data_IF_846243447683
#
_entry.id   IF_846243447683
#
_cell.length_a   1.000
_cell.length_b   1.000
_cell.length_c   1.000
_cell.angle_alpha   90.00
_cell.angle_beta   90.00
_cell.angle_gamma   90.00
#
_symmetry.space_group_name_H-M   'P 1'
#
loop_
_entity.id
_entity.type
_entity.pdbx_description
1 polymer ?
#
# COMPACT_ATOMS: atom_id res chain seq x y z
N UNK A 1 -4.32 -4.87 -6.68
CA UNK A 1 -2.77 -4.66 -6.92
C UNK A 1 -1.87 -5.86 -7.00
N UNK A 2 -1.06 -5.45 -7.20
CA UNK A 2 0.51 -7.07 -7.46
C UNK A 2 1.48 -6.01 -7.04
N UNK A 3 2.00 -7.19 -5.39
CA UNK A 3 3.81 -6.52 -5.24
C UNK A 3 4.27 -8.21 -5.70
N UNK A 4 5.60 -7.45 -6.27
CA UNK A 4 6.47 -8.58 -6.57
C UNK A 4 8.19 -8.14 -6.32
N UNK A 5 8.59 -9.32 -6.21
CA UNK A 5 10.09 -9.22 -6.15
C UNK A 5 10.79 -9.81 -6.85
N UNK A 6 12.31 -8.96 -7.33
CA UNK A 6 12.99 -9.49 -8.19
C UNK A 6 14.04 -10.08 -7.85
N UNK A 7 14.86 -11.13 -8.33
CA UNK A 7 15.82 -11.95 -8.21
C UNK A 7 17.10 -11.26 -7.15
N UNK A 8 17.15 -10.05 -7.08
CA UNK A 8 18.31 -8.77 -6.11
C UNK A 8 17.30 -8.50 -5.01
N UNK A 9 16.28 -9.39 -4.88
CA UNK A 9 15.20 -8.58 -3.65
C UNK A 9 14.79 -7.28 -3.93
N UNK A 10 14.66 -6.63 -4.97
CA UNK A 10 13.76 -5.26 -4.99
C UNK A 10 12.37 -5.82 -5.11
N UNK A 11 11.77 -4.20 -4.63
CA UNK A 11 9.97 -4.41 -4.93
C UNK A 11 9.53 -3.82 -5.74
N UNK A 12 8.42 -4.17 -6.53
CA UNK A 12 7.68 -3.33 -6.84
C UNK A 12 6.25 -3.40 -6.46
N UNK A 13 5.55 -2.70 -7.11
CA UNK A 13 4.01 -2.60 -7.08
C UNK A 13 3.63 -2.46 -7.94
N UNK A 14 2.84 -2.67 -8.52
CA UNK A 14 1.71 -2.15 -9.90
C UNK A 14 0.40 -1.91 -9.04
N UNK A 15 -0.04 -0.88 -9.37
CA UNK A 15 -1.50 -0.23 -9.01
C UNK A 15 -2.62 -0.17 -10.04
N UNK A 16 -3.66 -0.34 -10.07
CA UNK A 16 -4.61 0.24 -10.91
C UNK A 16 -5.62 1.44 -10.80
N UNK A 17 -4.75 1.92 -10.12
CA UNK A 17 -5.19 3.76 -9.85
C UNK A 17 -4.23 4.19 -10.29
N UNK A 18 -5.00 5.67 -11.26
CA UNK A 18 -4.27 6.01 -12.03
C UNK A 18 -4.02 7.99 -11.14
N UNK A 19 -2.85 8.26 -10.36
CA UNK A 19 -2.96 9.13 -9.90
C UNK A 19 -3.17 10.72 -10.32
N UNK A 20 -3.51 12.08 -9.91
CA UNK A 20 -4.48 13.11 -10.38
C UNK A 20 -3.14 14.23 -9.32
N UNK A 21 -2.08 13.96 -8.62
CA UNK A 21 -1.90 14.84 -7.93
C UNK A 21 -1.76 14.62 -6.63
N UNK A 22 -2.77 13.37 -6.08
CA UNK A 22 -3.04 12.84 -4.36
C UNK A 22 -1.92 12.43 -3.60
N UNK A 23 -0.55 11.94 -4.54
CA UNK A 23 0.42 11.20 -3.85
C UNK A 23 -0.25 10.09 -3.20
N UNK A 24 -0.87 9.15 -4.51
CA UNK A 24 -1.16 7.64 -4.70
C UNK A 24 0.15 6.55 -4.16
N UNK A 25 1.49 7.10 -5.20
CA UNK A 25 2.74 6.09 -5.38
C UNK A 25 3.13 6.63 -4.20
N UNK A 26 3.22 7.38 -3.20
CA UNK A 26 3.95 7.57 -2.25
C UNK A 26 2.87 6.95 -1.22
N UNK A 27 2.16 6.60 -0.99
CA UNK A 27 1.09 6.47 -0.30
C UNK A 27 1.29 4.93 -0.14
N UNK A 28 1.61 4.40 -1.39
CA UNK A 28 1.49 2.78 -1.66
C UNK A 28 3.00 2.22 -1.39
N UNK A 29 3.78 2.69 -1.47
CA UNK A 29 5.44 2.69 -1.25
C UNK A 29 5.52 2.56 0.28
N UNK A 30 4.79 3.73 0.93
CA UNK A 30 4.85 3.54 2.78
C UNK A 30 4.52 2.67 3.02
N UNK A 31 2.99 2.16 2.94
CA UNK A 31 1.92 0.88 3.18
C UNK A 31 2.81 -0.74 2.93
N UNK A 32 3.18 -0.41 1.40
CA UNK A 32 3.83 -2.16 1.44
C UNK A 32 5.41 -2.21 1.95
N UNK A 33 6.26 -0.58 2.31
CA UNK A 33 7.20 -0.71 3.16
C UNK A 33 6.86 -0.85 4.50
N UNK A 34 6.43 -0.68 4.91
CA UNK A 34 5.15 -0.75 6.51
C UNK A 34 5.64 -2.30 6.93
N UNK A 35 4.95 -2.53 5.51
CA UNK A 35 4.51 -4.08 5.86
C UNK A 35 5.57 -5.04 6.00
N UNK A 36 6.48 -4.97 4.77
CA UNK A 36 7.72 -5.37 4.72
C UNK A 36 8.91 -5.33 5.71
N UNK A 37 9.10 -3.94 6.62
CA UNK A 37 10.19 -3.74 7.00
C UNK A 37 11.34 -2.86 6.10
N UNK A 38 10.72 -2.48 5.26
CA UNK A 38 12.14 -1.88 4.56
C UNK A 38 11.23 -0.24 4.36
N UNK A 39 12.59 0.45 3.50
CA UNK A 39 12.77 1.68 3.42
C UNK A 39 11.64 1.79 2.20
N UNK A 40 10.59 2.72 2.40
CA UNK A 40 9.34 3.87 1.01
C UNK A 40 10.30 3.74 0.02
N UNK A 41 11.42 4.42 -0.02
CA UNK A 41 12.16 4.11 -1.25
C UNK A 41 13.11 3.03 -1.95
N UNK A 42 12.92 2.19 -1.25
CA UNK A 42 13.15 0.90 -1.74
C UNK A 42 11.94 -0.10 -2.39
N UNK A 43 10.80 0.78 -2.76
CA UNK A 43 9.56 -0.09 -3.38
C UNK A 43 8.91 1.10 -4.40
N UNK A 44 9.68 0.79 -5.52
CA UNK A 44 8.93 1.09 -7.10
C UNK A 44 7.21 0.63 -7.36
N UNK A 45 6.96 1.85 -7.68
CA UNK A 45 5.63 1.64 -7.67
C UNK A 45 5.22 2.17 -9.17
N UNK A 46 4.39 1.58 -9.48
CA UNK A 46 3.84 1.44 -11.16
C UNK A 46 2.66 1.59 -10.83
N UNK A 47 2.30 3.18 -11.73
CA UNK A 47 0.31 2.95 -11.50
C UNK A 47 0.25 2.94 -13.53
N UNK A 48 -0.53 2.35 -13.53
CA UNK A 48 -1.16 1.73 -15.04
C UNK A 48 -2.20 1.04 -14.94
N UNK A 49 -2.59 0.97 -16.15
CA UNK A 49 -4.02 -0.05 -16.32
C UNK A 49 -3.68 -0.57 -17.63
N UNK A 50 -3.70 -1.87 -17.79
CA UNK A 50 -3.34 -2.65 -18.03
C UNK A 50 -4.46 -4.11 -18.08
N UNK A 51 -5.26 -4.24 -19.25
CA UNK A 51 -6.81 -5.48 -18.77
C UNK A 51 -6.28 -6.93 -19.09
N UNK A 52 -5.10 -6.72 -19.55
CA UNK A 52 -4.32 -8.09 -20.03
C UNK A 52 -3.43 -8.77 -18.99
N UNK A 53 -2.56 -7.76 -17.95
CA UNK A 53 -2.27 -8.47 -16.88
C UNK A 53 -2.21 -7.45 -15.10
N UNK A 54 -3.00 -6.74 -14.98
CA UNK A 54 -3.65 -6.02 -14.00
C UNK A 54 -5.14 -6.09 -13.45
N UNK A 55 -4.42 -6.64 -12.41
CA UNK A 55 -6.45 -6.90 -11.76
C UNK A 55 -6.86 -5.71 -11.63
N UNK A 56 -8.24 -5.47 -12.33
CA UNK A 56 -9.09 -4.17 -11.65
C UNK A 56 -10.21 -4.65 -10.79
N UNK A 57 -10.70 -3.50 -10.64
CA UNK A 57 -12.08 -3.63 -9.73
C UNK A 57 -12.42 -2.15 -10.34
N UNK A 58 -13.88 -1.79 -9.85
CA UNK A 58 -14.59 -0.67 -10.12
C UNK A 58 -14.13 0.10 -8.46
N UNK A 59 -13.88 -0.47 -7.19
CA UNK A 59 -13.26 0.33 -6.02
C UNK A 59 -11.90 1.01 -6.21
N UNK A 60 -11.16 0.56 -7.38
CA UNK A 60 -10.02 1.52 -8.00
C UNK A 60 -9.60 2.47 -8.69
N UNK A 61 -11.32 2.97 -8.57
CA UNK A 61 -11.50 4.59 -9.10
C UNK A 61 -10.88 6.14 -8.33
N UNK A 62 -10.34 6.98 -8.93
CA UNK A 62 -10.02 7.77 -8.11
C UNK A 62 -11.29 8.96 -7.27
N UNK A 63 -12.57 8.47 -7.14
CA UNK A 63 -13.69 8.83 -6.53
C UNK A 63 -13.72 8.78 -5.14
N UNK A 64 -14.12 9.09 -4.39
CA UNK A 64 -15.23 8.79 -3.46
C UNK A 64 -14.46 8.37 -2.18
N UNK A 65 -13.18 8.98 -2.00
CA UNK A 65 -11.98 8.46 -1.69
C UNK A 65 -11.67 7.35 -1.22
N UNK A 66 -11.97 6.47 -2.47
CA UNK A 66 -12.13 4.68 -2.40
C UNK A 66 -10.31 3.94 -2.58
N UNK A 67 -9.60 5.22 -2.71
CA UNK A 67 -7.76 4.63 -2.78
C UNK A 67 -7.75 4.19 -1.75
N UNK A 68 -7.74 4.94 -0.66
CA UNK A 68 -7.26 4.28 1.00
C UNK A 68 -8.03 3.27 1.35
N UNK A 69 -8.97 2.86 1.55
CA UNK A 69 -9.94 1.78 1.46
C UNK A 69 -9.87 0.30 0.59
N UNK A 70 -9.68 0.71 -0.58
CA UNK A 70 -9.66 -0.22 -1.57
C UNK A 70 -8.08 -0.47 -2.22
N UNK A 71 -7.83 0.67 -2.90
CA UNK A 71 -6.64 0.43 -2.95
C UNK A 71 -5.16 0.13 -2.25
N UNK A 72 -5.19 1.31 -1.17
CA UNK A 72 -4.06 0.89 -0.26
C UNK A 72 -4.50 -0.37 0.87
N UNK A 73 -5.82 -0.75 0.66
CA UNK A 73 -6.49 -2.47 1.49
C UNK A 73 -5.55 -2.95 0.50
N UNK A 74 -5.82 -3.37 -0.33
CA UNK A 74 -5.50 -4.03 -1.34
C UNK A 74 -4.01 -4.20 -1.48
N UNK A 75 -3.09 -2.85 -1.24
CA UNK A 75 -1.67 -3.22 -1.26
C UNK A 75 -1.22 -4.03 0.31
N UNK A 76 -1.94 -3.78 1.09
CA UNK A 76 -1.56 -3.95 2.35
C UNK A 76 -1.60 -5.62 2.50
N UNK A 77 -2.65 -5.97 1.78
CA UNK A 77 -2.86 -7.55 1.88
C UNK A 77 -2.09 -8.57 1.22
N UNK A 78 -1.77 -7.83 -0.12
CA UNK A 78 -1.27 -8.41 -1.03
C UNK A 78 0.53 -8.46 -0.73
N UNK A 79 0.73 -7.41 0.58
CA UNK A 79 2.18 -7.22 1.01
C UNK A 79 2.55 -8.35 2.05
N UNK A 80 1.02 -8.39 3.12
CA UNK A 80 1.07 -9.09 4.32
C UNK A 80 1.22 -10.77 3.95
N UNK A 81 1.04 -11.17 2.32
CA UNK A 81 1.04 -12.20 2.24
C UNK A 81 2.09 -13.18 1.67
N UNK A 82 3.16 -11.68 1.13
CA UNK A 82 4.20 -11.97 0.55
C UNK A 82 5.12 -12.04 1.83
N UNK A 83 4.63 -11.13 2.48
CA UNK A 83 5.51 -11.14 4.30
C UNK A 83 5.43 -12.35 4.62
N UNK A 84 4.48 -13.00 4.54
CA UNK A 84 4.00 -14.25 5.63
C UNK A 84 4.93 -15.54 4.47
N UNK A 85 5.17 -16.25 3.20
CA UNK A 85 5.69 -16.06 2.34
C UNK A 85 7.15 -16.23 2.73
N UNK A 86 7.72 -14.88 3.02
CA UNK A 86 9.25 -14.66 3.06
C UNK A 86 9.54 -15.39 4.69
N UNK A 87 8.43 -14.74 5.69
CA UNK A 87 8.55 -15.51 6.65
C UNK A 87 9.04 -17.06 6.73
N UNK A 88 8.11 -17.58 5.88
CA UNK A 88 8.39 -19.43 6.18
C UNK A 88 9.38 -19.78 5.63
N UNK A 89 9.79 -18.97 4.59
CA UNK A 89 11.53 -18.86 3.96
C UNK A 89 12.41 -18.82 4.53
N UNK A 90 12.54 -17.62 5.31
CA UNK A 90 12.95 -16.89 6.53
C UNK A 90 13.30 -17.84 7.41
N UNK A 91 12.26 -18.77 8.04
CA UNK A 91 12.08 -19.29 9.08
C UNK A 91 13.18 -20.39 9.03
N UNK A 92 13.50 -21.06 8.04
CA UNK A 92 14.49 -21.97 7.41
C UNK A 92 16.01 -21.96 8.04
N UNK A 93 16.41 -20.35 7.03
CA UNK A 93 17.67 -19.86 6.89
C UNK A 93 17.51 -19.47 8.43
N UNK A 94 17.12 -19.07 9.59
CA UNK A 94 16.81 -18.54 10.94
C UNK A 94 16.86 -20.18 12.10
N UNK A 95 16.48 -20.91 11.73
CA UNK A 95 16.14 -21.62 12.05
C UNK A 95 15.19 -21.63 13.15
N UNK A 96 13.93 -20.87 13.01
CA UNK A 96 13.52 -20.51 13.59
C UNK A 96 11.84 -20.69 13.19
N UNK A 97 10.80 -20.78 14.05
CA UNK A 97 9.27 -21.15 13.44
C UNK A 97 8.89 -19.54 12.96
N UNK A 98 8.23 -19.43 11.72
CA UNK A 98 7.93 -18.39 11.14
C UNK A 98 6.87 -17.39 12.04
N UNK A 99 6.31 -17.87 13.19
CA UNK A 99 6.01 -16.93 13.67
C UNK A 99 6.76 -16.25 14.69
N UNK A 100 8.05 -16.53 14.91
CA UNK A 100 8.91 -15.35 15.49
C UNK A 100 9.86 -14.52 14.44
N UNK A 101 9.43 -14.69 13.32
CA UNK A 101 10.06 -14.01 12.59
C UNK A 101 9.87 -12.39 12.54
N UNK A 102 10.79 -11.53 12.45
CA UNK A 102 10.29 -10.05 12.09
C UNK A 102 10.87 -9.29 11.15
N UNK A 103 10.42 -8.18 10.66
CA UNK A 103 10.35 -7.00 9.83
C UNK A 103 10.61 -6.22 9.97
N UNK A 104 12.19 -5.34 10.35
CA UNK A 104 12.08 -4.22 10.59
C UNK A 104 13.73 -3.94 9.49
N UNK A 105 14.14 -2.30 9.38
CA UNK A 105 15.04 -1.66 8.94
C UNK A 105 15.89 -2.33 7.98
N UNK A 106 15.21 -2.95 7.03
CA UNK A 106 15.46 -3.68 6.03
C UNK A 106 16.41 -5.32 6.00
N UNK A 107 15.83 -5.42 7.39
CA UNK A 107 16.11 -7.10 8.16
C UNK A 107 15.37 -7.82 8.20
N UNK A 108 15.20 -8.71 8.06
CA UNK A 108 14.48 -9.99 8.69
C UNK A 108 15.17 -10.87 9.85
N UNK A 109 14.91 -10.83 11.10
CA UNK A 109 15.45 -11.65 12.32
C UNK A 109 13.97 -11.85 13.50
N UNK A 110 15.07 -12.52 14.41
CA UNK A 110 14.27 -13.37 15.48
C UNK A 110 13.50 -12.58 16.35
N UNK A 111 12.68 -12.33 16.62
CA UNK A 111 11.94 -11.30 17.76
C UNK A 111 12.62 -11.77 19.24
N UNK A 112 13.33 -12.85 19.58
CA UNK A 112 13.93 -13.39 20.55
C UNK A 112 15.54 -12.62 20.14
N UNK A 113 16.34 -12.73 19.56
CA UNK A 113 17.45 -12.53 19.01
C UNK A 113 17.85 -11.87 17.86
N UNK A 114 17.59 -10.51 17.90
CA UNK A 114 17.61 -9.59 16.60
C UNK A 114 18.93 -9.50 16.06
N UNK A 115 19.87 -10.10 16.80
CA UNK A 115 21.58 -10.68 16.40
C UNK A 115 21.52 -11.56 14.98
N UNK A 116 20.43 -12.54 15.22
CA UNK A 116 20.04 -13.70 14.00
C UNK A 116 19.37 -13.34 13.33
N UNK A 117 19.69 -12.76 12.27
CA UNK A 117 19.39 -11.72 11.34
C UNK A 117 19.76 -11.81 9.48
N UNK A 118 18.78 -12.07 8.87
CA UNK A 118 19.68 -11.72 7.49
C UNK A 118 18.77 -10.60 6.87
N UNK A 119 19.53 -9.67 5.97
CA UNK A 119 18.79 -8.63 4.64
C UNK A 119 17.98 -9.49 4.26
N UNK A 120 17.11 -8.19 4.30
CA UNK A 120 15.58 -8.50 3.45
C UNK A 120 16.16 -8.77 1.73
N UNK A 121 16.89 -8.23 1.31
CA UNK A 121 17.00 -8.54 0.00
C UNK A 121 18.09 -10.21 -0.21
N UNK A 122 18.21 -10.33 0.37
CA UNK A 122 18.90 -11.54 0.87
C UNK A 122 17.88 -12.77 0.66
N UNK A 123 16.75 -13.13 1.67
CA UNK A 123 16.03 -13.69 1.75
C UNK A 123 14.97 -13.65 0.74
N UNK A 124 14.54 -12.20 0.04
CA UNK A 124 13.71 -11.89 -1.37
C UNK A 124 14.59 -12.65 -2.53
N UNK A 125 15.36 -12.53 -2.32
CA UNK A 125 15.96 -13.05 -3.97
C UNK A 125 16.58 -14.52 -3.87
N UNK A 126 16.73 -15.09 -2.59
CA UNK A 126 16.86 -16.49 -2.42
C UNK A 126 15.85 -17.87 -3.13
N UNK A 127 14.47 -16.91 -3.48
CA UNK A 127 13.75 -18.39 -4.14
C UNK A 127 13.89 -18.25 -5.91
N UNK A 128 15.08 -17.07 -6.30
CA UNK A 128 15.55 -17.19 -7.53
C UNK A 128 16.76 -17.92 -7.46
N UNK A 129 17.50 -17.90 -6.31
CA UNK A 129 19.43 -18.25 -6.53
C UNK A 129 19.05 -19.85 -6.11
N UNK A 130 18.23 -19.97 -5.21
CA UNK A 130 18.15 -21.40 -4.42
C UNK A 130 16.81 -22.40 -4.58
N UNK A 131 16.43 -22.54 -6.13
CA UNK A 131 15.17 -22.74 -5.78
C UNK A 131 15.00 -24.06 -4.93
N UNK A 132 16.35 -25.23 -5.40
CA UNK A 132 16.11 -26.40 -3.92
C UNK A 132 16.13 -26.39 -2.46
N UNK A 133 16.36 -25.26 -2.52
CA UNK A 133 15.91 -25.02 -0.98
C UNK A 133 14.63 -24.09 -0.51
N UNK A 134 14.01 -24.27 -1.29
CA UNK A 134 12.75 -23.57 -1.14
C UNK A 134 11.82 -24.64 -0.56
N UNK A 135 10.66 -24.43 0.43
CA UNK A 135 9.73 -25.35 1.44
C UNK A 135 8.84 -25.98 -0.24
N UNK A 136 8.44 -27.81 0.32
CA UNK A 136 7.98 -28.08 -0.91
C UNK A 136 6.79 -27.45 -1.55
N UNK A 137 5.83 -27.04 -0.93
CA UNK A 137 4.63 -25.56 -0.76
C UNK A 137 5.00 -24.32 -1.32
N UNK A 138 5.98 -24.14 -1.14
CA UNK A 138 6.47 -22.85 -1.42
C UNK A 138 7.13 -22.28 -3.28
N UNK A 139 5.83 -21.69 -3.98
CA UNK A 139 6.55 -21.30 -5.43
C UNK A 139 7.60 -20.46 -5.20
N UNK A 140 8.64 -20.48 -6.39
CA UNK A 140 9.99 -19.81 -6.83
C UNK A 140 9.82 -18.32 -7.23
N UNK A 141 8.83 -17.97 -7.84
CA UNK A 141 7.85 -16.89 -7.70
C UNK A 141 7.56 -16.01 -6.61
N UNK A 142 8.17 -15.39 -5.87
CA UNK A 142 7.51 -14.13 -5.31
C UNK A 142 6.66 -13.42 -5.52
N UNK A 143 5.63 -13.74 -5.58
CA UNK A 143 4.48 -12.39 -6.49
C UNK A 143 3.15 -12.74 -5.42
N UNK A 144 2.53 -11.37 -4.84
CA UNK A 144 1.29 -11.99 -4.83
C UNK A 144 0.47 -10.41 -5.16
N UNK A 145 -0.72 -11.07 -5.68
CA UNK A 145 -1.46 -10.15 -6.17
C UNK A 145 -3.02 -10.39 -5.03
N UNK A 146 -3.71 -8.87 -4.87
CA UNK A 146 -4.64 -8.36 -4.27
C UNK A 146 -5.68 -8.03 -4.76
N UNK A 147 -7.03 -8.21 -4.30
CA UNK A 147 -8.21 -7.37 -4.80
C UNK A 147 -9.14 -7.65 -3.90
N UNK A 148 -9.31 -6.41 -3.42
CA UNK A 148 -10.13 -5.82 -2.47
C UNK A 148 -11.22 -4.99 -2.12
N UNK A 149 -12.48 -4.87 -2.32
CA UNK A 149 -13.76 -4.31 -2.25
C UNK A 149 -14.02 -4.63 -0.91
N UNK A 150 -13.78 -2.97 -0.17
CA UNK A 150 -14.50 -3.31 1.54
C UNK A 150 -16.40 -3.35 1.44
N UNK A 151 -16.69 -4.69 2.24
CA UNK A 151 -17.87 -5.13 1.99
C UNK A 151 -19.15 -4.06 2.20
N UNK A 152 -18.82 -2.83 3.08
CA UNK A 152 -19.41 -2.00 3.47
C UNK A 152 -19.89 -0.89 2.14
N UNK A 153 -19.35 -0.62 1.17
CA UNK A 153 -19.51 -0.72 -0.19
C UNK A 153 -20.84 -0.95 -0.56
N UNK A 154 -21.74 -0.09 -0.85
CA UNK A 154 -23.16 -0.79 -1.57
C UNK A 154 -23.72 0.13 -2.48
N UNK A 155 -23.83 -0.70 -3.70
CA UNK A 155 -24.72 -0.18 -4.56
C UNK A 155 -26.01 0.58 -4.09
N UNK A 156 -26.63 1.74 -4.96
CA UNK A 156 -27.66 2.35 -4.77
C UNK A 156 -28.74 1.61 -4.46
N UNK A 157 -29.48 1.94 -3.47
CA UNK A 157 -31.26 0.91 -3.47
C UNK A 157 -31.85 2.01 -4.19
N UNK A 158 -33.06 1.21 -3.89
CA UNK A 158 -34.59 2.00 -4.47
C UNK A 158 -34.95 3.51 -4.19
N UNK A 159 -34.22 3.84 -3.42
CA UNK A 159 -34.09 5.34 -2.98
C UNK A 159 -32.95 6.39 -3.16
N UNK A 160 -31.69 5.56 -3.83
CA UNK A 160 -30.86 6.49 -4.51
C UNK A 160 -29.86 6.70 -3.53
N UNK A 161 -29.61 5.76 -2.15
CA UNK A 161 -28.71 6.29 -1.50
C UNK A 161 -27.61 4.83 -1.48
N UNK A 162 -26.78 5.33 -1.35
CA UNK A 162 -25.23 4.82 -1.75
C UNK A 162 -24.60 5.36 -0.41
N UNK A 163 -23.98 3.83 -0.28
CA UNK A 163 -22.68 3.79 0.51
C UNK A 163 -21.37 3.81 -0.99
N UNK A 164 -21.30 4.80 -0.93
CA UNK A 164 -20.08 5.03 -1.83
C UNK A 164 -18.43 5.08 -1.35
N UNK A 165 -18.29 5.33 -0.09
CA UNK A 165 -16.87 5.91 0.26
C UNK A 165 -16.99 5.33 2.24
N UNK A 166 -15.53 4.76 2.53
CA UNK A 166 -15.77 4.40 3.37
C UNK A 166 -14.60 5.43 4.86
N UNK A 167 -14.09 6.23 4.02
CA UNK A 167 -13.01 7.59 4.18
C UNK A 167 -13.52 8.45 4.34
N UNK A 168 -13.83 9.10 5.13
CA UNK A 168 -14.50 10.84 5.08
C UNK A 168 -13.19 11.49 5.82
N UNK A 169 -12.84 12.62 5.35
CA UNK A 169 -12.06 13.66 5.96
C UNK A 169 -12.68 15.07 6.07
N UNK A 170 -12.95 15.61 7.26
CA UNK A 170 -13.16 16.61 7.73
C UNK A 170 -11.82 17.90 7.22
N UNK A 171 -12.81 18.80 6.39
CA UNK A 171 -12.32 20.18 6.33
C UNK A 171 -13.10 21.64 6.87
N UNK A 172 -12.35 22.18 7.31
CA UNK A 172 -13.14 23.60 7.59
C UNK A 172 -11.96 24.38 7.56
N UNK A 173 -12.80 25.31 6.59
CA UNK A 173 -12.16 26.76 6.02
C UNK A 173 -12.84 28.01 6.42
N UNK A 174 -11.74 28.82 6.86
CA UNK A 174 -12.44 30.25 6.97
C UNK A 174 -11.85 31.11 5.82
N UNK A 175 -12.38 32.19 5.07
CA UNK A 175 -11.92 33.28 4.61
C UNK A 175 -12.19 34.33 4.95
N UNK A 176 -11.48 35.28 5.49
CA UNK A 176 -11.60 36.86 5.21
C UNK A 176 -11.45 37.13 4.10
N UNK A 177 -12.66 38.21 3.25
CA UNK A 177 -12.39 38.66 2.19
C UNK A 177 -12.77 40.58 1.97
N UNK A 178 -11.55 41.37 1.21
CA UNK A 178 -12.12 42.71 1.30
C UNK A 178 -12.91 42.81 -0.35
N UNK A 179 -13.78 43.38 -0.37
CA UNK A 179 -14.22 43.58 -1.85
C UNK A 179 -14.49 45.01 -2.06
N UNK A 180 -13.83 45.80 -3.09
CA UNK A 180 -13.57 46.54 -3.54
C UNK A 180 -14.94 47.09 -4.22
N UNK A 181 -16.20 47.63 -4.10
CA UNK A 181 -17.02 48.12 -4.65
C UNK A 181 -17.40 48.86 -5.88
N UNK A 182 -16.37 49.39 -6.32
CA UNK A 182 -15.49 49.91 -7.55
C UNK A 182 -15.49 49.32 -8.48
N UNK A 183 -14.34 48.43 -8.42
CA UNK A 183 -13.94 47.43 -9.23
C UNK A 183 -14.13 46.09 -9.44
N UNK A 184 -14.78 45.78 -8.56
CA UNK A 184 -15.36 44.54 -8.34
C UNK A 184 -14.30 43.17 -7.84
N UNK A 185 -12.99 44.08 -7.51
CA UNK A 185 -11.95 42.65 -6.73
C UNK A 185 -12.42 42.55 -5.56
N UNK A 186 -11.87 41.19 -5.38
CA UNK A 186 -11.69 40.96 -4.04
C UNK A 186 -10.59 40.05 -3.67
N UNK A 187 -10.30 40.64 -2.35
CA UNK A 187 -8.74 40.00 -1.84
C UNK A 187 -9.11 39.58 -1.00
N UNK A 188 -8.23 38.46 -0.74
CA UNK A 188 -8.09 37.64 0.33
C UNK A 188 -7.26 38.11 1.13
N UNK A 189 -7.83 38.40 2.80
CA UNK A 189 -7.47 39.20 3.76
C UNK A 189 -6.82 37.77 4.23
N UNK A 190 -7.36 37.44 5.35
CA UNK A 190 -6.85 35.97 6.03
C UNK A 190 -7.86 34.84 5.77
N UNK A 191 -6.51 33.15 5.56
CA UNK A 191 -6.99 32.29 5.42
C UNK A 191 -7.08 31.40 6.08
N UNK A 192 -7.43 30.16 6.90
CA UNK A 192 -7.30 29.54 8.02
C UNK A 192 -8.10 28.17 7.70
N UNK A 193 -7.33 26.90 7.34
CA UNK A 193 -7.77 25.46 7.32
C UNK A 193 -7.51 24.84 8.21
N UNK A 194 -8.79 23.78 8.65
CA UNK A 194 -8.86 23.21 9.82
C UNK A 194 -8.67 21.55 9.34
N UNK A 195 -7.98 20.85 9.34
CA UNK A 195 -7.90 19.59 8.78
C UNK A 195 -8.45 18.28 9.88
N UNK A 196 -9.29 17.02 9.82
CA UNK A 196 -9.34 15.98 10.19
C UNK A 196 -9.11 15.05 8.83
N UNK A 197 -7.67 14.72 9.19
CA UNK A 197 -7.38 13.78 7.96
C UNK A 197 -7.24 12.51 9.10
N UNK A 198 -7.23 11.98 10.19
CA UNK A 198 -6.89 10.85 10.85
C UNK A 198 -5.90 11.01 11.93
N UNK A 199 -5.69 9.75 12.45
CA UNK A 199 -4.02 9.81 12.57
C UNK A 199 -2.72 9.55 11.90
N UNK A 200 -1.91 10.52 12.13
CA UNK A 200 -1.02 10.64 11.86
C UNK A 200 0.41 9.90 11.69
#
# INVERSE_FOLDING_TARGET
>A
VTVTLDPLGSVSVTIDSLPQGQGHITAIAQVVAGVLGISPGDVAVESGFDTGVTGWSIAAGNYSSRFGPAVAGAAYQAASRLRDRLARLASQHLNVAAEHIEFSGGKIFTAENPENFMPFRRIAGSSHWSPGALPEDLDPVIRETAIWTPPELVAPDVSDHINGSLAYGFIFDFCGVEVDRDTHRVRVDHYVTMHDAGRR
#
